data_IF_253444499878
#
_entry.id   IF_253444499878
#
_cell.length_a   1.000
_cell.length_b   1.000
_cell.length_c   1.000
_cell.angle_alpha   90.00
_cell.angle_beta   90.00
_cell.angle_gamma   90.00
#
_symmetry.space_group_name_H-M   'P 1'
#
loop_
_entity.id
_entity.type
_entity.pdbx_description
1 polymer ?
2 non-polymer ?
3 water ?
#
# COMPACT_ATOMS: atom_id res chain seq x y z
N UNK A 2 -2.10 -10.58 -1.74
CA UNK A 2 -2.05 -12.01 -1.35
C UNK A 2 -1.46 -12.36 0.04
N UNK A 3 -0.81 -11.42 0.73
CA UNK A 3 -0.70 -11.51 2.20
C UNK A 3 -1.22 -10.20 2.78
N UNK A 4 -2.23 -10.30 3.63
CA UNK A 4 -2.87 -9.12 4.24
C UNK A 4 -2.16 -8.71 5.52
N UNK A 5 -2.16 -7.40 5.79
CA UNK A 5 -1.65 -6.82 7.02
C UNK A 5 -2.83 -6.17 7.74
N UNK A 6 -3.57 -6.97 8.53
CA UNK A 6 -4.82 -6.47 9.12
C UNK A 6 -4.69 -5.69 10.44
N UNK A 7 -3.48 -5.56 10.95
CA UNK A 7 -3.27 -4.95 12.28
C UNK A 7 -2.64 -3.55 12.27
N UNK A 8 -2.88 -2.79 11.22
CA UNK A 8 -2.25 -1.49 11.12
C UNK A 8 -3.06 -0.35 11.74
N UNK A 9 -4.37 -0.56 11.84
CA UNK A 9 -5.31 0.47 12.24
C UNK A 9 -5.48 1.59 11.22
N UNK A 10 -4.96 1.40 10.01
CA UNK A 10 -5.07 2.44 8.98
C UNK A 10 -6.51 2.66 8.57
N UNK A 11 -7.33 1.62 8.73
CA UNK A 11 -8.71 1.61 8.26
C UNK A 11 -9.65 2.35 9.20
N UNK A 12 -9.19 2.62 10.41
CA UNK A 12 -10.07 3.07 11.49
C UNK A 12 -10.68 4.45 11.27
N UNK A 13 -9.94 5.37 10.67
CA UNK A 13 -10.48 6.71 10.46
C UNK A 13 -10.37 7.21 9.02
N UNK A 14 -11.46 7.78 8.51
CA UNK A 14 -11.44 8.46 7.22
C UNK A 14 -10.52 9.67 7.33
N UNK A 15 -9.78 9.94 6.27
CA UNK A 15 -8.76 10.95 6.31
C UNK A 15 -8.76 11.68 4.98
N UNK A 16 -8.28 12.92 4.98
CA UNK A 16 -8.13 13.71 3.77
C UNK A 16 -7.18 13.02 2.83
N UNK A 17 -7.47 13.07 1.54
CA UNK A 17 -6.57 12.49 0.55
C UNK A 17 -5.16 13.06 0.64
N UNK A 18 -5.04 14.38 0.77
CA UNK A 18 -3.73 15.02 0.81
C UNK A 18 -2.81 14.44 1.90
N UNK A 19 -3.40 14.04 3.03
CA UNK A 19 -2.66 13.49 4.18
C UNK A 19 -2.06 12.13 3.85
N UNK A 20 -2.89 11.24 3.30
CA UNK A 20 -2.43 9.92 2.84
C UNK A 20 -1.39 10.06 1.75
N UNK A 21 -1.68 10.92 0.77
CA UNK A 21 -0.83 11.13 -0.36
C UNK A 21 0.56 11.57 0.11
N UNK A 22 0.62 12.62 0.94
CA UNK A 22 1.92 13.13 1.39
C UNK A 22 2.70 12.12 2.27
N UNK A 23 2.02 11.55 3.26
CA UNK A 23 2.62 10.52 4.14
C UNK A 23 3.15 9.32 3.35
N UNK A 24 2.32 8.75 2.47
CA UNK A 24 2.79 7.66 1.60
C UNK A 24 4.03 8.02 0.78
N UNK A 25 4.01 9.17 0.09
CA UNK A 25 5.13 9.54 -0.76
C UNK A 25 6.39 9.78 0.08
N UNK A 26 6.20 10.27 1.30
CA UNK A 26 7.32 10.61 2.18
C UNK A 26 8.01 9.35 2.67
N UNK A 27 7.30 8.21 2.65
CA UNK A 27 7.88 6.93 3.06
C UNK A 27 8.28 6.03 1.89
N UNK A 28 8.31 6.61 0.70
CA UNK A 28 8.84 5.93 -0.47
C UNK A 28 7.80 5.15 -1.27
N UNK A 29 6.52 5.33 -0.98
CA UNK A 29 5.50 4.70 -1.83
C UNK A 29 5.41 5.46 -3.16
N UNK A 30 5.14 4.74 -4.25
CA UNK A 30 4.75 5.38 -5.53
C UNK A 30 3.31 5.00 -5.80
N UNK A 31 2.55 5.90 -6.40
CA UNK A 31 1.19 5.50 -6.67
C UNK A 31 1.20 4.70 -7.99
N UNK A 32 0.26 3.77 -8.09
CA UNK A 32 0.15 2.86 -9.20
C UNK A 32 -0.46 3.59 -10.40
N UNK A 33 0.04 3.27 -11.59
CA UNK A 33 -0.38 3.93 -12.84
C UNK A 33 -1.76 3.46 -13.28
N UNK A 34 -2.75 3.64 -12.42
CA UNK A 34 -4.12 3.30 -12.74
C UNK A 34 -4.89 4.53 -12.27
N UNK A 35 -5.49 5.25 -13.21
CA UNK A 35 -6.03 6.57 -12.87
C UNK A 35 -7.52 6.49 -12.67
N UNK A 36 -7.98 6.85 -11.48
CA UNK A 36 -9.36 6.52 -11.08
C UNK A 36 -9.81 7.61 -10.10
N UNK A 37 -10.91 8.28 -10.42
CA UNK A 37 -11.54 9.22 -9.50
C UNK A 37 -11.99 8.62 -8.17
N UNK A 38 -12.06 7.29 -8.09
CA UNK A 38 -12.62 6.63 -6.91
C UNK A 38 -11.61 5.86 -6.05
N UNK A 39 -10.41 5.63 -6.58
CA UNK A 39 -9.42 4.78 -5.89
C UNK A 39 -8.01 5.22 -6.21
N UNK A 40 -7.12 5.14 -5.22
CA UNK A 40 -5.70 5.32 -5.42
C UNK A 40 -5.01 4.09 -4.81
N UNK A 41 -3.89 3.69 -5.39
CA UNK A 41 -3.10 2.59 -4.82
C UNK A 41 -1.67 3.04 -4.74
N UNK A 42 -1.08 2.91 -3.55
CA UNK A 42 0.29 3.32 -3.30
C UNK A 42 1.09 2.04 -3.09
N UNK A 43 2.14 1.81 -3.89
CA UNK A 43 3.00 0.62 -3.72
C UNK A 43 4.37 0.97 -3.18
N UNK A 44 4.88 0.13 -2.30
CA UNK A 44 6.26 0.21 -1.90
C UNK A 44 6.97 -1.00 -2.46
N UNK A 45 7.92 -0.75 -3.36
CA UNK A 45 8.69 -1.81 -4.04
C UNK A 45 9.79 -2.35 -3.12
N UNK A 46 9.74 -3.65 -2.83
CA UNK A 46 10.74 -4.33 -1.99
C UNK A 46 11.52 -5.33 -2.85
N UNK A 47 12.80 -5.05 -3.07
CA UNK A 47 13.65 -5.95 -3.85
C UNK A 47 14.45 -6.84 -2.89
N UNK A 48 14.31 -8.15 -3.04
CA UNK A 48 14.93 -9.13 -2.14
C UNK A 48 15.57 -10.25 -2.98
N UNK A 49 16.54 -10.96 -2.40
CA UNK A 49 17.21 -12.09 -3.10
C UNK A 49 16.22 -13.01 -3.83
N UNK A 50 15.13 -13.36 -3.15
CA UNK A 50 14.12 -14.28 -3.69
C UNK A 50 13.13 -13.65 -4.68
N UNK A 51 13.25 -12.36 -4.95
CA UNK A 51 12.38 -11.70 -5.92
C UNK A 51 12.02 -10.28 -5.51
N UNK A 52 11.13 -9.68 -6.29
CA UNK A 52 10.66 -8.32 -6.09
C UNK A 52 9.22 -8.42 -5.59
N UNK A 53 8.94 -7.70 -4.52
CA UNK A 53 7.64 -7.70 -3.89
C UNK A 53 7.08 -6.29 -3.93
N UNK A 54 5.75 -6.17 -3.81
CA UNK A 54 5.13 -4.87 -3.66
C UNK A 54 4.20 -4.90 -2.45
N UNK A 55 4.35 -3.90 -1.59
CA UNK A 55 3.44 -3.64 -0.48
C UNK A 55 2.46 -2.54 -0.92
N UNK A 56 1.17 -2.87 -0.94
CA UNK A 56 0.19 -1.99 -1.56
C UNK A 56 -0.80 -1.47 -0.52
N UNK A 57 -1.00 -0.16 -0.48
CA UNK A 57 -1.96 0.48 0.43
C UNK A 57 -2.96 1.21 -0.47
N UNK A 58 -4.15 0.61 -0.66
CA UNK A 58 -5.21 1.25 -1.45
C UNK A 58 -6.07 2.19 -0.60
N UNK A 59 -6.58 3.26 -1.21
CA UNK A 59 -7.53 4.16 -0.53
C UNK A 59 -8.68 4.49 -1.44
N UNK A 60 -9.85 4.73 -0.85
CA UNK A 60 -11.10 4.83 -1.63
C UNK A 60 -11.83 6.12 -1.33
N UNK A 61 -12.38 6.73 -2.38
CA UNK A 61 -13.11 7.98 -2.23
C UNK A 61 -14.36 7.72 -1.37
N UNK A 62 -14.55 8.59 -0.37
CA UNK A 62 -15.77 8.59 0.45
C UNK A 62 -16.60 9.83 0.17
N UNK A 63 -16.00 11.01 0.29
CA UNK A 63 -16.75 12.22 -0.06
C UNK A 63 -15.87 13.10 -0.90
N UNK A 64 -16.24 13.29 -2.17
CA UNK A 64 -15.36 13.94 -3.12
C UNK A 64 -14.60 12.93 -3.98
N UNK A 65 -13.99 13.43 -5.06
CA UNK A 65 -13.23 12.59 -5.98
C UNK A 65 -11.75 12.65 -5.65
N UNK A 66 -11.09 11.52 -5.82
CA UNK A 66 -9.65 11.50 -5.80
C UNK A 66 -9.16 12.12 -7.12
N UNK A 67 -8.08 12.93 -7.10
CA UNK A 67 -7.14 13.31 -6.05
C UNK A 67 -7.28 14.73 -5.49
N UNK A 68 -8.51 15.19 -5.31
CA UNK A 68 -8.68 16.50 -4.69
C UNK A 68 -8.14 16.40 -3.25
N UNK A 69 -7.23 17.31 -2.88
CA UNK A 69 -6.58 17.22 -1.56
C UNK A 69 -7.53 17.05 -0.36
N UNK A 70 -8.67 17.74 -0.35
CA UNK A 70 -9.61 17.66 0.77
C UNK A 70 -10.67 16.54 0.71
N UNK A 71 -10.68 15.79 -0.40
CA UNK A 71 -11.50 14.59 -0.50
C UNK A 71 -11.25 13.63 0.66
N UNK A 72 -12.32 13.15 1.26
CA UNK A 72 -12.19 12.22 2.38
C UNK A 72 -12.09 10.82 1.78
N UNK A 73 -11.06 10.09 2.21
CA UNK A 73 -10.83 8.71 1.74
C UNK A 73 -10.83 7.66 2.85
N UNK A 74 -11.13 6.42 2.45
CA UNK A 74 -11.07 5.26 3.33
C UNK A 74 -9.86 4.42 2.92
N UNK A 75 -8.88 4.29 3.81
CA UNK A 75 -7.74 3.42 3.56
C UNK A 75 -8.16 1.99 3.84
N UNK A 76 -7.73 1.06 2.98
CA UNK A 76 -8.06 -0.35 3.18
C UNK A 76 -6.84 -1.18 3.55
N UNK A 77 -7.09 -2.43 3.91
CA UNK A 77 -6.09 -3.33 4.46
C UNK A 77 -4.92 -3.49 3.48
N UNK A 78 -3.70 -3.11 3.89
CA UNK A 78 -2.55 -3.30 3.01
C UNK A 78 -2.34 -4.76 2.62
N UNK A 79 -1.76 -4.95 1.44
CA UNK A 79 -1.57 -6.27 0.85
C UNK A 79 -0.14 -6.37 0.34
N UNK A 80 0.55 -7.45 0.69
CA UNK A 80 1.90 -7.74 0.16
C UNK A 80 1.78 -8.76 -0.97
N UNK A 81 2.38 -8.45 -2.10
CA UNK A 81 2.33 -9.37 -3.24
C UNK A 81 3.72 -9.62 -3.79
N UNK A 82 3.86 -10.72 -4.53
CA UNK A 82 5.10 -11.08 -5.17
C UNK A 82 4.87 -10.96 -6.66
N UNK A 83 5.85 -10.38 -7.36
CA UNK A 83 5.81 -10.28 -8.80
C UNK A 83 6.32 -11.61 -9.39
N UNK A 84 5.60 -12.14 -10.37
CA UNK A 84 5.99 -13.39 -11.04
C UNK A 84 6.35 -13.13 -12.49
N UNK A 85 7.36 -12.29 -12.67
CA UNK A 85 7.80 -11.87 -13.99
C UNK A 85 8.35 -13.06 -14.78
N UNK A 86 8.22 -13.05 -16.12
CA UNK A 86 7.51 -12.10 -16.97
C UNK A 86 6.03 -12.39 -17.18
N UNK A 87 5.55 -13.57 -16.78
CA UNK A 87 4.25 -14.06 -17.27
C UNK A 87 3.20 -14.35 -16.20
N UNK A 88 3.55 -14.11 -14.94
CA UNK A 88 2.62 -14.27 -13.81
C UNK A 88 2.51 -15.67 -13.22
N UNK A 89 3.20 -16.63 -13.82
CA UNK A 89 3.10 -18.05 -13.43
C UNK A 89 3.91 -18.34 -12.17
N UNK A 90 3.24 -18.89 -11.16
CA UNK A 90 3.88 -19.30 -9.91
C UNK A 90 4.24 -20.78 -9.98
N UNK A 91 5.52 -21.08 -9.86
CA UNK A 91 6.01 -22.45 -10.03
C UNK A 91 6.25 -23.12 -8.69
N UNK A 92 6.86 -22.37 -7.76
CA UNK A 92 7.09 -22.83 -6.39
C UNK A 92 6.21 -22.07 -5.41
N UNK A 93 4.96 -21.83 -5.83
CA UNK A 93 3.97 -21.10 -5.04
C UNK A 93 4.46 -19.77 -4.48
N UNK A 94 4.07 -19.50 -3.23
CA UNK A 94 4.50 -18.27 -2.58
C UNK A 94 4.67 -18.30 -1.06
N UNK A 95 5.86 -17.88 -0.67
CA UNK A 95 6.22 -17.68 0.70
C UNK A 95 6.75 -16.26 0.70
N UNK A 96 6.70 -15.62 1.85
CA UNK A 96 7.26 -14.30 1.98
C UNK A 96 8.34 -14.38 3.02
N UNK A 97 9.59 -14.05 2.63
CA UNK A 97 10.71 -14.04 3.56
C UNK A 97 10.38 -13.18 4.76
N UNK A 98 10.85 -13.59 5.93
CA UNK A 98 10.61 -12.83 7.16
C UNK A 98 11.11 -11.40 7.05
N UNK A 99 12.27 -11.22 6.42
CA UNK A 99 12.89 -9.90 6.24
C UNK A 99 11.97 -8.94 5.48
N UNK A 100 11.27 -9.48 4.48
CA UNK A 100 10.29 -8.74 3.68
C UNK A 100 9.08 -8.36 4.55
N UNK A 101 8.54 -9.34 5.28
CA UNK A 101 7.43 -9.09 6.22
C UNK A 101 7.80 -8.03 7.25
N UNK A 102 9.03 -8.11 7.78
CA UNK A 102 9.52 -7.17 8.78
C UNK A 102 9.60 -5.77 8.22
N UNK A 103 10.18 -5.64 7.03
CA UNK A 103 10.16 -4.40 6.26
C UNK A 103 8.74 -3.81 6.12
N UNK A 104 7.78 -4.66 5.80
CA UNK A 104 6.37 -4.23 5.67
C UNK A 104 5.79 -3.75 6.99
N UNK A 105 5.96 -4.52 8.06
CA UNK A 105 5.47 -4.11 9.38
C UNK A 105 6.06 -2.77 9.83
N UNK A 106 7.35 -2.59 9.62
CA UNK A 106 8.00 -1.32 9.96
C UNK A 106 7.47 -0.12 9.16
N UNK A 107 7.33 -0.29 7.85
CA UNK A 107 6.86 0.79 7.00
C UNK A 107 5.41 1.17 7.34
N UNK A 108 4.58 0.15 7.49
CA UNK A 108 3.18 0.37 7.82
C UNK A 108 3.00 1.01 9.19
N UNK A 109 3.88 0.67 10.12
CA UNK A 109 3.82 1.20 11.48
C UNK A 109 4.06 2.71 11.41
N UNK A 110 5.05 3.07 10.61
CA UNK A 110 5.49 4.44 10.45
C UNK A 110 4.44 5.23 9.66
N UNK A 111 3.87 4.60 8.64
CA UNK A 111 2.74 5.18 7.90
C UNK A 111 1.54 5.50 8.78
N UNK A 112 1.12 4.53 9.60
CA UNK A 112 0.01 4.71 10.52
C UNK A 112 0.27 5.86 11.50
N UNK A 113 1.52 5.97 11.96
CA UNK A 113 1.98 7.10 12.80
C UNK A 113 2.01 8.45 12.10
N UNK A 114 2.63 8.50 10.91
CA UNK A 114 2.81 9.72 10.12
C UNK A 114 1.45 10.31 9.72
N UNK A 115 0.58 9.46 9.17
CA UNK A 115 -0.80 9.87 8.87
C UNK A 115 -1.47 10.47 10.11
N UNK A 116 -1.34 9.81 11.26
CA UNK A 116 -1.95 10.30 12.50
C UNK A 116 -1.13 11.42 13.14
X LIG B 1 2.98 -3.25 -11.77
X LIG B 1 1.96 -2.30 -12.10
X LIG B 1 3.72 -3.68 -13.03
X LIG B 1 4.67 -4.72 -12.74
X LIG C 1 5.39 1.95 -13.94
X LIG C 1 4.30 1.67 -14.83
X LIG C 1 4.88 2.59 -12.66
X LIG C 1 4.98 1.67 -11.57
#
# INVERSE_FOLDING_TARGET
>A
XSLKFPDTGLEEKEVAFSIVNHAAKSLGFIHVDQWDYERVMFDYKIVHHEGTFYLRVPAYAVKGEIPRPSTIVQIMTPILGKYYYPHGVEYEGETFPQAVIDKCNNKLALLAKTIKAEWEGHHHHHH
>B hetero
1 EDO C1 O1 C2 O2
>C hetero
1 EDO C1 O1 C2 O2
#
